data_IF_934052790500
#
_entry.id   IF_934052790500
#
_cell.length_a   1.000
_cell.length_b   1.000
_cell.length_c   1.000
_cell.angle_alpha   90.00
_cell.angle_beta   90.00
_cell.angle_gamma   90.00
#
_symmetry.space_group_name_H-M   'P 1'
#
loop_
_entity.id
_entity.type
_entity.pdbx_description
1 polymer ?
#
# COMPACT_ATOMS: atom_id res chain seq x y z
N UNK A 1 -0.99 -9.12 -12.30
CA UNK A 1 0.75 -8.90 -11.39
C UNK A 1 0.45 -7.82 -10.63
N UNK A 2 0.60 -7.85 -9.50
CA UNK A 2 0.36 -6.76 -7.56
C UNK A 2 1.94 -6.16 -7.77
N UNK A 3 2.05 -4.79 -8.20
CA UNK A 3 3.18 -4.32 -7.85
C UNK A 3 4.09 -4.60 -6.63
N UNK A 4 5.00 -5.79 -6.30
CA UNK A 4 5.30 -5.77 -5.14
C UNK A 4 6.75 -4.98 -5.43
N UNK A 5 7.32 -4.55 -4.18
CA UNK A 5 9.04 -4.63 -3.70
C UNK A 5 9.24 -5.40 -3.26
N UNK A 6 9.75 -6.23 -3.79
CA UNK A 6 10.97 -7.38 -3.69
C UNK A 6 12.00 -7.01 -3.81
N UNK A 7 12.84 -7.52 -2.84
CA UNK A 7 14.12 -7.21 -2.99
C UNK A 7 14.93 -8.49 -2.98
N UNK A 8 15.38 -9.08 -4.28
CA UNK A 8 15.89 -10.61 -4.21
C UNK A 8 17.70 -10.30 -4.16
N UNK A 9 18.26 -10.60 -2.75
CA UNK A 9 19.83 -10.11 -2.42
C UNK A 9 19.46 -11.28 -1.61
N UNK A 10 20.93 -11.72 -1.28
CA UNK A 10 21.28 -12.77 -0.29
C UNK A 10 21.70 -11.87 1.15
N UNK A 11 20.82 -11.85 2.22
CA UNK A 11 21.00 -11.52 3.31
C UNK A 11 22.32 -11.71 4.14
N UNK A 12 22.89 -13.07 3.40
CA UNK A 12 24.34 -13.07 5.12
C UNK A 12 25.69 -12.54 3.71
N UNK A 13 25.05 -12.49 2.42
CA UNK A 13 26.33 -12.04 1.73
C UNK A 13 26.58 -10.75 0.98
N UNK A 14 25.70 -9.68 1.61
CA UNK A 14 25.11 -8.41 0.90
C UNK A 14 24.32 -7.54 2.34
N UNK A 15 25.16 -7.66 3.10
CA UNK A 15 24.73 -6.95 4.43
C UNK A 15 24.50 -5.27 4.14
N UNK A 16 25.22 -4.41 3.59
CA UNK A 16 24.59 -3.25 2.65
C UNK A 16 23.52 -3.09 2.23
N UNK A 17 22.93 -4.24 1.08
CA UNK A 17 21.91 -4.26 0.57
C UNK A 17 20.73 -3.91 2.06
N UNK A 18 21.11 -5.36 2.60
CA UNK A 18 20.08 -5.50 3.56
C UNK A 18 20.23 -3.92 4.73
N UNK A 19 20.85 -3.35 5.19
CA UNK A 19 21.10 -2.18 5.88
C UNK A 19 19.97 -1.25 4.56
N UNK A 20 20.04 -0.98 3.94
CA UNK A 20 19.65 -0.34 2.69
C UNK A 20 18.09 -0.62 2.74
N UNK A 21 17.47 -1.77 2.73
CA UNK A 21 15.89 -2.36 2.46
C UNK A 21 15.78 -2.14 3.73
N UNK A 22 15.62 -2.70 4.78
CA UNK A 22 15.71 -2.37 6.18
C UNK A 22 15.34 -0.40 6.54
N UNK A 23 16.53 0.10 5.59
CA UNK A 23 16.19 2.03 6.11
C UNK A 23 14.75 2.13 5.16
N UNK A 24 14.39 1.55 4.11
CA UNK A 24 13.82 1.82 3.23
C UNK A 24 12.22 1.81 3.24
N UNK A 25 12.14 0.68 4.15
CA UNK A 25 11.39 -0.19 4.74
C UNK A 25 10.82 0.17 6.16
N UNK A 26 11.59 1.20 6.80
CA UNK A 26 11.13 1.92 8.16
C UNK A 26 10.57 2.93 7.54
N UNK A 27 11.42 3.84 6.67
CA UNK A 27 10.67 4.94 5.91
C UNK A 27 9.14 4.59 5.21
N UNK A 28 9.23 3.69 4.95
CA UNK A 28 7.78 3.24 4.40
C UNK A 28 6.88 3.32 5.44
N UNK A 29 7.04 2.52 6.89
CA UNK A 29 6.26 2.17 7.56
C UNK A 29 5.47 3.59 8.45
N UNK A 30 6.78 4.39 8.51
CA UNK A 30 7.02 6.11 9.10
C UNK A 30 5.83 7.12 8.48
N UNK A 31 5.74 6.70 6.96
CA UNK A 31 4.86 7.85 6.42
C UNK A 31 4.15 7.28 5.19
N UNK A 32 3.99 5.98 5.49
CA UNK A 32 2.96 5.46 4.43
C UNK A 32 1.46 5.18 5.16
N UNK A 33 0.09 5.25 4.58
CA UNK A 33 -0.63 5.13 5.60
C UNK A 33 -1.54 3.63 4.85
N UNK A 34 -2.05 3.00 6.00
CA UNK A 34 -2.62 1.32 5.78
C UNK A 34 -3.66 1.87 5.08
N UNK A 35 -3.55 0.41 3.86
CA UNK A 35 -5.01 0.94 2.73
C UNK A 35 -5.89 -0.35 3.03
N UNK A 36 -7.41 0.20 3.25
CA UNK A 36 -8.69 -0.87 3.54
C UNK A 36 -9.70 -1.32 2.30
N UNK A 37 -9.04 -2.39 1.73
CA UNK A 37 -9.92 -3.21 0.96
C UNK A 37 -11.29 -2.26 0.67
N UNK A 38 -11.85 -1.76 -0.23
CA UNK A 38 -13.56 -1.70 -0.52
C UNK A 38 -14.24 -3.14 -1.00
N UNK A 39 -14.49 -3.50 -0.56
CA UNK A 39 -15.24 -5.11 -0.36
C UNK A 39 -16.56 -5.18 -1.09
N UNK A 40 -17.22 -3.89 -1.48
CA UNK A 40 -18.33 -3.55 -2.33
C UNK A 40 -18.41 -1.75 -2.72
N UNK A 41 -18.37 -1.72 -4.02
CA UNK A 41 -18.18 -0.62 -4.63
C UNK A 41 -19.59 0.08 -4.45
N UNK A 42 -21.18 -0.46 -4.67
CA UNK A 42 -21.87 0.26 -4.59
C UNK A 42 -22.62 0.94 -3.52
N UNK A 43 -22.36 -0.28 -2.29
CA UNK A 43 -22.82 0.61 -1.35
C UNK A 43 -21.40 1.36 -0.47
N UNK A 44 -20.39 1.44 -1.02
CA UNK A 44 -18.77 1.93 -0.34
C UNK A 44 -18.62 1.16 0.57
N UNK A 45 -19.52 -0.28 1.28
CA UNK A 45 -18.27 -0.97 1.97
C UNK A 45 -17.25 -1.03 2.08
N UNK A 46 -16.46 -1.31 3.72
CA UNK A 46 -14.96 -1.29 3.54
C UNK A 46 -14.75 -2.22 4.55
N UNK A 47 -13.75 -2.56 4.15
CA UNK A 47 -12.78 -4.33 5.04
C UNK A 47 -12.59 -3.55 6.52
N UNK A 48 -12.89 -3.82 7.52
CA UNK A 48 -12.19 -3.24 8.88
C UNK A 48 -10.85 -3.54 9.46
N UNK A 49 -10.73 -4.89 8.01
CA UNK A 49 -8.84 -5.06 8.49
C UNK A 49 -7.99 -4.26 6.95
N UNK A 50 -7.44 -3.60 7.34
CA UNK A 50 -6.07 -3.16 6.54
C UNK A 50 -5.55 -4.54 5.71
N UNK A 51 -5.13 -3.81 4.89
CA UNK A 51 -4.42 -4.93 3.89
C UNK A 51 -2.98 -4.99 4.36
N UNK A 52 -2.46 -6.88 4.24
CA UNK A 52 -1.34 -6.87 5.08
C UNK A 52 0.23 -6.12 4.20
N UNK A 53 -0.20 -5.73 2.95
CA UNK A 53 0.59 -5.41 1.40
C UNK A 53 0.83 -4.43 1.11
N UNK A 54 -0.27 -3.41 1.24
CA UNK A 54 -0.64 -2.49 0.42
C UNK A 54 -0.51 -1.18 1.20
N UNK A 55 -0.07 -0.06 0.93
CA UNK A 55 0.54 0.86 1.83
C UNK A 55 0.25 2.66 0.67
N UNK A 56 -0.13 3.19 0.81
CA UNK A 56 -0.10 4.40 0.11
C UNK A 56 0.52 5.48 0.79
N UNK A 57 1.75 6.25 -0.26
CA UNK A 57 2.11 7.76 0.77
C UNK A 57 0.97 8.55 0.88
N UNK A 58 1.02 9.81 1.41
CA UNK A 58 0.28 10.66 2.00
C UNK A 58 -0.46 11.80 0.64
N UNK A 59 0.49 12.09 -0.30
CA UNK A 59 0.52 12.14 -1.63
C UNK A 59 -0.58 11.52 -2.70
N UNK A 60 -0.09 10.71 -2.27
CA UNK A 60 -1.34 9.18 -3.60
C UNK A 60 -2.59 9.48 -2.92
N UNK A 61 -2.94 8.87 -1.82
CA UNK A 61 -4.07 9.37 -0.91
C UNK A 61 -4.90 10.63 -1.31
N UNK A 62 -4.07 11.74 -1.14
CA UNK A 62 -4.22 13.12 -1.35
C UNK A 62 -5.20 12.93 -3.12
N UNK A 63 -4.75 12.69 -3.93
CA UNK A 63 -4.89 12.36 -5.12
C UNK A 63 -5.64 11.60 -5.74
N UNK A 64 -6.33 10.04 -4.93
CA UNK A 64 -6.40 9.08 -5.67
C UNK A 64 -7.45 8.29 -4.64
N UNK A 65 -7.54 8.94 -3.67
CA UNK A 65 -8.21 8.30 -2.32
C UNK A 65 -9.81 8.51 -2.59
N UNK A 66 -10.44 8.69 -3.71
CA UNK A 66 -11.98 8.66 -3.77
C UNK A 66 -11.92 10.29 -4.22
N UNK A 67 -10.92 10.78 -4.80
CA UNK A 67 -10.99 12.29 -4.97
C UNK A 67 -11.40 12.26 -6.47
N UNK A 68 -12.03 12.78 -6.75
CA UNK A 68 -12.84 13.19 -8.21
C UNK A 68 -13.11 11.63 -8.95
N UNK A 69 -13.51 10.75 -8.37
CA UNK A 69 -13.60 8.96 -8.95
C UNK A 69 -12.86 8.23 -9.58
N UNK A 70 -11.48 8.93 -9.05
CA UNK A 70 -10.32 8.22 -8.75
C UNK A 70 -10.10 7.23 -7.63
N UNK A 71 -9.45 6.13 -7.77
CA UNK A 71 -9.69 5.01 -6.72
C UNK A 71 -7.80 4.87 -6.73
N UNK A 72 -7.80 4.38 -5.13
CA UNK A 72 -6.44 3.53 -5.01
C UNK A 72 -6.24 2.47 -5.34
N UNK A 73 -6.34 1.80 -6.63
CA UNK A 73 -6.29 0.66 -7.15
C UNK A 73 -4.69 0.35 -7.82
N UNK A 74 -4.83 -1.33 -7.39
CA UNK A 74 -3.87 -2.51 -8.11
C UNK A 74 -4.23 -3.15 -9.12
N UNK A 75 -5.50 -3.41 -9.21
CA UNK A 75 -5.92 -4.06 -10.32
C UNK A 75 -7.60 -2.98 -10.86
N UNK A 76 -7.89 -3.94 -11.89
CA UNK A 76 -9.37 -3.69 -12.48
C UNK A 76 -10.29 -4.08 -11.18
N UNK A 77 -10.05 -5.01 -10.29
CA UNK A 77 -10.79 -5.85 -9.24
C UNK A 77 -10.45 -5.79 -7.98
N UNK A 78 -9.34 -4.59 -7.79
CA UNK A 78 -9.17 -4.30 -6.63
C UNK A 78 -8.61 -2.85 -6.12
N UNK A 79 -9.86 -2.59 -5.17
CA UNK A 79 -9.93 -1.01 -5.27
C UNK A 79 -10.00 -1.00 -3.28
N UNK A 80 -9.20 0.26 -3.06
CA UNK A 80 -8.93 0.32 -1.72
C UNK A 80 -9.08 2.17 -1.00
N UNK A 81 -9.24 1.93 -0.16
CA UNK A 81 -8.90 3.40 0.62
C UNK A 81 -8.11 3.70 2.16
N UNK A 82 -7.52 4.94 2.06
CA UNK A 82 -7.29 4.95 3.37
C UNK A 82 -7.99 4.70 4.95
N UNK A 83 -9.47 5.00 4.23
CA UNK A 83 -9.54 5.10 5.77
C UNK A 83 -10.47 4.25 6.23
N UNK A 84 -10.65 3.73 7.63
CA UNK A 84 -11.07 1.93 8.15
C UNK A 84 -12.82 2.35 7.84
N UNK A 85 -13.18 1.02 7.63
CA UNK A 85 -14.53 1.04 7.66
C UNK A 85 -15.01 0.71 9.04
#
# INVERSE_FOLDING_TARGET
>A
MNGGMAASYDVAKDSETDGFVKAVWKLCKQHSSKLYPITDMKTGTVSPKAHARFIAWPDAIAKFDQVNGLYLTNNTMAYFTSRSG
#
